data_IF_596218653313
#
_entry.id   IF_596218653313
#
_cell.length_a   1.000
_cell.length_b   1.000
_cell.length_c   1.000
_cell.angle_alpha   90.00
_cell.angle_beta   90.00
_cell.angle_gamma   90.00
#
_symmetry.space_group_name_H-M   'P 1'
#
loop_
_entity.id
_entity.type
_entity.pdbx_description
1 polymer ?
#
# COMPACT_ATOMS: atom_id res chain seq x y z
N UNK A 1 -8.33 12.68 -9.58
CA UNK A 1 -7.43 11.88 -10.15
C UNK A 1 -8.00 11.03 -10.27
N UNK A 2 -9.02 10.30 -11.72
CA UNK A 2 -9.91 9.39 -12.03
C UNK A 2 -9.05 8.23 -11.83
N UNK A 3 -9.86 7.28 -11.42
CA UNK A 3 -9.44 5.80 -11.91
C UNK A 3 -9.70 5.21 -13.47
N UNK A 4 -8.81 4.52 -14.15
CA UNK A 4 -9.44 4.05 -15.48
C UNK A 4 -10.25 3.27 -15.50
N UNK A 5 -11.70 3.60 -15.49
CA UNK A 5 -12.48 2.24 -15.77
C UNK A 5 -12.36 1.16 -16.96
N UNK A 6 -12.16 0.35 -17.84
CA UNK A 6 -12.20 0.11 -19.29
C UNK A 6 -13.58 -0.90 -19.27
N UNK A 7 -14.42 -0.58 -20.38
CA UNK A 7 -15.56 -1.33 -20.33
C UNK A 7 -15.16 -2.67 -21.14
N UNK A 8 -15.66 -3.80 -20.49
CA UNK A 8 -15.69 -5.46 -20.79
C UNK A 8 -17.30 -6.46 -20.75
N UNK A 9 -16.69 -7.47 -21.53
CA UNK A 9 -17.93 -8.12 -21.39
C UNK A 9 -17.46 -9.67 -21.21
N UNK A 10 -18.74 -10.61 -21.35
CA UNK A 10 -18.17 -12.44 -21.11
C UNK A 10 -17.33 -12.72 -22.69
N UNK A 11 -16.20 -13.37 -22.23
CA UNK A 11 -15.05 -13.34 -23.23
C UNK A 11 -14.32 -12.17 -23.98
N UNK A 12 -14.68 -11.43 -23.37
CA UNK A 12 -13.84 -10.10 -23.91
C UNK A 12 -11.96 -10.75 -23.36
N UNK A 13 -11.01 -10.04 -24.11
CA UNK A 13 -9.90 -10.18 -23.52
C UNK A 13 -9.76 -9.10 -22.38
N UNK A 14 -9.13 -9.83 -21.15
CA UNK A 14 -9.16 -8.88 -20.23
C UNK A 14 -7.84 -7.81 -20.15
N UNK A 15 -8.28 -6.77 -20.03
CA UNK A 15 -7.22 -5.52 -20.53
C UNK A 15 -6.25 -5.28 -19.90
N UNK A 16 -5.12 -4.78 -20.37
CA UNK A 16 -4.07 -4.50 -20.14
C UNK A 16 -4.01 -3.94 -18.64
N UNK A 17 -3.26 -4.63 -17.62
CA UNK A 17 -3.02 -3.61 -16.10
C UNK A 17 -4.42 -3.82 -15.57
N UNK A 18 -5.12 -4.82 -15.92
CA UNK A 18 -6.52 -5.39 -14.98
C UNK A 18 -5.87 -5.57 -13.42
N UNK A 19 -6.37 -4.87 -12.65
CA UNK A 19 -6.13 -5.09 -10.91
C UNK A 19 -6.43 -6.37 -10.41
N UNK A 20 -5.76 -7.45 -9.77
CA UNK A 20 -6.23 -8.55 -9.65
C UNK A 20 -6.57 -7.87 -7.46
N UNK A 21 -7.58 -8.60 -7.87
CA UNK A 21 -8.97 -8.44 -6.42
C UNK A 21 -8.24 -9.51 -5.65
N UNK A 22 -7.78 -10.45 -5.83
CA UNK A 22 -7.97 -12.03 -4.99
C UNK A 22 -7.70 -13.22 -6.44
N UNK A 23 -8.49 -14.14 -5.50
CA UNK A 23 -8.65 -15.28 -6.05
C UNK A 23 -10.00 -15.93 -5.60
N UNK A 24 -10.81 -16.76 -6.52
CA UNK A 24 -11.68 -17.62 -6.80
C UNK A 24 -11.24 -19.26 -5.42
N UNK A 25 -12.23 -19.74 -4.88
CA UNK A 25 -11.90 -20.96 -4.28
C UNK A 25 -11.47 -22.03 -5.23
N UNK A 26 -11.12 -22.37 -6.24
CA UNK A 26 -10.83 -23.32 -7.31
C UNK A 26 -9.05 -22.23 -7.70
N UNK A 27 -8.92 -21.00 -6.96
CA UNK A 27 -7.91 -20.16 -7.66
C UNK A 27 -7.93 -19.41 -8.42
N UNK A 28 -8.84 -19.91 -9.60
CA UNK A 28 -8.96 -18.31 -10.73
C UNK A 28 -8.61 -17.01 -10.18
N UNK A 29 -7.88 -16.32 -10.53
CA UNK A 29 -7.81 -14.99 -10.60
C UNK A 29 -9.23 -14.12 -10.44
N UNK A 30 -9.41 -13.54 -9.56
CA UNK A 30 -10.62 -12.29 -9.27
C UNK A 30 -9.82 -10.87 -9.66
N UNK A 31 -10.46 -10.25 -10.38
CA UNK A 31 -10.07 -8.71 -10.80
C UNK A 31 -10.92 -7.85 -10.17
N UNK A 32 -11.00 -6.55 -9.80
CA UNK A 32 -11.63 -5.38 -9.39
C UNK A 32 -12.35 -5.24 -10.93
N UNK A 33 -13.54 -4.53 -10.42
CA UNK A 33 -14.51 -4.53 -11.42
C UNK A 33 -15.57 -3.65 -10.75
N UNK A 34 -16.02 -3.30 -12.03
CA UNK A 34 -17.72 -2.84 -11.21
C UNK A 34 -19.16 -2.71 -12.07
N UNK A 35 -20.10 -2.70 -11.72
CA UNK A 35 -21.12 -2.89 -12.40
C UNK A 35 -22.03 -2.22 -11.67
N UNK A 36 -23.12 -1.42 -12.85
CA UNK A 36 -24.88 -0.81 -12.39
C UNK A 36 -26.08 -2.04 -11.98
N UNK A 37 -26.38 -1.79 -11.23
CA UNK A 37 -27.32 -2.87 -10.49
C UNK A 37 -28.60 -1.71 -9.75
N UNK A 38 -29.64 -2.43 -9.99
CA UNK A 38 -31.12 -1.38 -9.16
C UNK A 38 -30.42 -0.01 -8.96
N UNK A 39 -30.01 1.23 -9.90
CA UNK A 39 -30.04 1.86 -9.68
C UNK A 39 -28.31 2.58 -8.87
N UNK A 40 -27.50 1.22 -8.75
CA UNK A 40 -26.59 2.12 -8.13
C UNK A 40 -25.18 1.18 -8.47
N UNK A 41 -23.85 1.79 -8.60
CA UNK A 41 -22.88 1.47 -9.44
C UNK A 41 -21.58 0.78 -8.04
N UNK A 42 -22.05 -1.16 -8.67
CA UNK A 42 -21.60 -1.74 -7.23
C UNK A 42 -19.99 -2.12 -7.00
N UNK A 43 -19.26 -2.19 -6.61
CA UNK A 43 -18.07 -2.99 -6.74
C UNK A 43 -18.27 -4.51 -7.11
N UNK A 44 -17.47 -5.09 -8.55
CA UNK A 44 -17.37 -6.31 -9.08
C UNK A 44 -16.78 -7.50 -8.80
N UNK A 45 -17.13 -8.79 -8.60
CA UNK A 45 -16.27 -9.65 -8.59
C UNK A 45 -15.84 -10.25 -10.02
N UNK A 46 -14.80 -10.05 -11.05
CA UNK A 46 -14.47 -10.13 -12.19
C UNK A 46 -13.80 -11.68 -12.40
N UNK A 47 -14.07 -12.75 -13.15
CA UNK A 47 -13.61 -13.61 -13.30
C UNK A 47 -13.81 -14.30 -14.76
N UNK A 48 -12.34 -14.05 -15.10
CA UNK A 48 -12.39 -14.09 -16.71
C UNK A 48 -12.88 -15.89 -17.11
N UNK A 49 -12.46 -16.67 -16.10
CA UNK A 49 -12.28 -18.45 -16.99
C UNK A 49 -14.00 -18.28 -16.44
N UNK A 50 -14.67 -18.06 -15.92
CA UNK A 50 -16.51 -17.68 -15.81
C UNK A 50 -16.86 -17.15 -16.29
N UNK A 51 -16.48 -15.95 -17.69
CA UNK A 51 -17.15 -15.70 -17.91
C UNK A 51 -17.92 -14.37 -17.59
N UNK A 52 -18.38 -13.96 -16.56
CA UNK A 52 -18.70 -12.87 -15.97
C UNK A 52 -18.29 -12.37 -15.14
N UNK A 53 -18.73 -11.21 -14.33
CA UNK A 53 -18.90 -11.14 -12.86
C UNK A 53 -19.59 -10.67 -12.03
N UNK A 54 -19.69 -10.43 -10.95
CA UNK A 54 -20.63 -10.77 -9.77
C UNK A 54 -20.76 -9.52 -8.58
N UNK A 55 -21.98 -9.01 -8.77
CA UNK A 55 -22.31 -7.89 -7.41
C UNK A 55 -22.88 -8.30 -6.60
N UNK A 56 -23.03 -7.82 -4.99
CA UNK A 56 -23.64 -8.41 -3.91
C UNK A 56 -24.48 -7.23 -3.86
N UNK A 57 -25.60 -7.63 -3.87
CA UNK A 57 -27.10 -6.56 -3.52
C UNK A 57 -28.43 -7.61 -2.77
N UNK A 58 -28.64 -6.54 -2.40
CA UNK A 58 -30.29 -7.11 -1.46
C UNK A 58 -30.11 -8.68 -1.11
N UNK A 59 -28.91 -9.22 -0.41
CA UNK A 59 -28.89 -10.42 0.47
C UNK A 59 -28.33 -11.50 -0.61
N UNK A 60 -28.43 -10.82 -2.00
CA UNK A 60 -28.14 -11.92 -3.17
C UNK A 60 -26.63 -11.72 -3.85
N UNK A 61 -25.99 -12.76 -4.70
CA UNK A 61 -24.81 -12.63 -5.47
C UNK A 61 -25.97 -12.38 -7.16
N UNK A 62 -25.84 -11.31 -7.67
CA UNK A 62 -26.32 -11.44 -9.16
C UNK A 62 -25.06 -11.23 -9.86
N UNK A 63 -25.17 -12.11 -11.14
CA UNK A 63 -24.26 -12.65 -12.20
C UNK A 63 -24.47 -10.86 -13.56
N UNK A 64 -23.52 -10.19 -14.09
CA UNK A 64 -23.46 -9.53 -14.69
C UNK A 64 -22.64 -9.79 -16.02
N UNK A 65 -23.26 -9.72 -16.78
CA UNK A 65 -22.63 -9.55 -18.48
C UNK A 65 -21.78 -8.47 -19.22
N UNK A 66 -22.44 -7.00 -18.21
CA UNK A 66 -21.77 -6.03 -18.43
C UNK A 66 -20.89 -5.04 -17.34
N UNK A 67 -20.07 -4.81 -17.34
CA UNK A 67 -19.28 -4.60 -16.09
C UNK A 67 -18.04 -3.45 -16.78
N UNK A 68 -16.97 -2.88 -15.91
CA UNK A 68 -16.07 -2.53 -16.05
C UNK A 68 -15.34 -3.03 -15.14
N UNK A 69 -14.02 -3.33 -15.66
CA UNK A 69 -12.88 -3.30 -14.74
C UNK A 69 -11.79 -2.04 -14.49
N UNK A 70 -11.31 -2.45 -13.35
CA UNK A 70 -9.93 -1.15 -12.76
C UNK A 70 -8.55 -1.72 -13.29
N UNK A 71 -8.00 -0.82 -14.22
CA UNK A 71 -6.80 -0.90 -14.61
C UNK A 71 -6.06 0.27 -14.61
N UNK A 72 -4.62 -0.13 -14.00
CA UNK A 72 -3.23 0.91 -13.68
C UNK A 72 -2.90 0.24 -12.78
N UNK A 73 -1.82 1.05 -12.11
CA UNK A 73 -0.90 0.80 -11.07
C UNK A 73 -1.15 1.53 -9.84
N UNK A 74 -0.19 1.58 -8.82
CA UNK A 74 -0.31 2.69 -7.45
C UNK A 74 -1.35 1.98 -7.01
N UNK A 75 -2.13 0.68 -6.25
CA UNK A 75 -3.18 0.35 -5.86
C UNK A 75 -2.92 -0.37 -4.47
N UNK A 76 -3.18 -0.45 -3.45
CA UNK A 76 -2.56 -1.46 -2.77
C UNK A 76 -4.23 -1.76 -1.38
N UNK A 77 -3.81 -2.72 -0.84
CA UNK A 77 -4.94 -3.13 0.35
C UNK A 77 -4.67 -3.12 1.64
N UNK A 78 -5.44 -2.13 1.93
CA UNK A 78 -5.20 -1.87 3.84
C UNK A 78 -6.31 -2.85 4.35
N UNK A 79 -5.91 -3.33 5.45
CA UNK A 79 -6.29 -3.87 6.65
C UNK A 79 -7.77 -2.59 7.11
N UNK A 80 -8.78 -3.19 7.17
CA UNK A 80 -9.91 -2.32 8.13
C UNK A 80 -10.91 -3.09 8.71
N UNK A 81 -11.66 -2.73 9.37
CA UNK A 81 -12.82 -3.30 9.76
C UNK A 81 -13.99 -2.33 10.42
N UNK A 82 -14.88 -3.16 10.38
CA UNK A 82 -16.34 -2.09 10.79
C UNK A 82 -17.01 -1.38 10.41
N UNK A 83 -16.60 -0.69 8.76
CA UNK A 83 -16.69 0.20 7.94
C UNK A 83 -16.01 1.10 8.07
N UNK A 84 -14.96 0.83 8.97
CA UNK A 84 -13.44 2.05 8.43
C UNK A 84 -13.03 1.80 6.67
N UNK A 85 -13.09 3.48 6.56
CA UNK A 85 -12.38 3.29 5.04
C UNK A 85 -11.26 4.19 5.20
N UNK A 86 -10.06 3.82 4.89
CA UNK A 86 -9.03 4.90 4.85
C UNK A 86 -8.92 6.00 3.63
N UNK A 87 -7.79 6.94 3.90
CA UNK A 87 -7.84 7.78 2.94
C UNK A 87 -7.81 7.32 1.83
N UNK A 88 -7.82 7.54 0.64
CA UNK A 88 -7.60 7.77 -0.81
C UNK A 88 -8.23 6.17 -1.31
N UNK A 89 -8.97 5.50 -0.69
CA UNK A 89 -9.86 4.56 -1.16
C UNK A 89 -10.13 5.03 -2.23
N UNK A 90 -10.56 3.55 -3.17
CA UNK A 90 -11.02 3.69 -4.80
C UNK A 90 -12.85 3.23 -4.29
N UNK A 91 -13.22 4.80 -4.77
CA UNK A 91 -15.24 4.81 -4.73
C UNK A 91 -15.40 4.36 -6.24
N UNK A 92 -16.26 3.21 -5.97
CA UNK A 92 -16.98 2.60 -7.13
C UNK A 92 -18.17 2.98 -7.55
N UNK A 93 -18.95 3.93 -6.29
CA UNK A 93 -20.31 4.26 -7.09
C UNK A 93 -20.81 4.88 -5.60
N UNK A 94 -22.15 5.14 -5.29
CA UNK A 94 -23.27 5.61 -4.28
C UNK A 94 -24.19 4.47 -4.48
N UNK A 95 -24.69 4.21 -2.71
CA UNK A 95 -26.15 4.44 -2.62
C UNK A 95 -27.20 4.96 -3.51
N UNK A 96 -28.79 4.57 -3.53
CA UNK A 96 -29.66 5.35 -3.62
C UNK A 96 -29.44 7.01 -2.96
N UNK A 97 -29.34 6.42 -1.69
CA UNK A 97 -29.30 7.56 -0.74
C UNK A 97 -27.87 8.61 -1.02
N UNK A 98 -26.98 8.50 -1.54
CA UNK A 98 -25.73 9.20 -2.13
C UNK A 98 -24.84 8.86 -1.00
N UNK A 99 -24.94 7.75 -0.32
CA UNK A 99 -23.66 7.44 0.65
C UNK A 99 -22.81 6.38 -0.38
N UNK A 100 -21.24 6.74 -0.24
CA UNK A 100 -20.16 6.30 -0.94
C UNK A 100 -19.92 4.44 -0.57
N UNK A 101 -19.80 3.43 -1.72
CA UNK A 101 -19.53 2.47 -1.61
C UNK A 101 -17.77 2.56 -1.90
N UNK A 102 -17.50 1.81 -1.25
CA UNK A 102 -15.83 1.87 -1.56
C UNK A 102 -15.40 0.27 -1.89
N UNK A 103 -14.34 -0.25 -2.92
CA UNK A 103 -14.04 -1.78 -2.74
C UNK A 103 -13.30 -1.56 -2.21
N UNK A 104 -13.65 -3.06 -1.69
CA UNK A 104 -12.69 -3.78 -0.38
C UNK A 104 -12.72 -5.58 -0.91
N UNK A 105 -12.13 -6.01 -0.12
CA UNK A 105 -12.10 -7.77 -0.39
C UNK A 105 -11.65 -7.97 1.12
N UNK A 106 -11.77 -9.55 1.07
CA UNK A 106 -12.31 -10.52 1.91
C UNK A 106 -12.07 -11.83 2.06
N UNK A 107 -11.72 -12.98 2.99
CA UNK A 107 -11.42 -14.12 2.42
C UNK A 107 -12.78 -15.10 3.08
N UNK A 108 -13.56 -15.92 2.01
CA UNK A 108 -14.45 -16.71 2.85
C UNK A 108 -14.70 -18.03 1.52
N UNK A 109 -14.55 -19.17 2.27
CA UNK A 109 -14.68 -20.12 2.34
C UNK A 109 -13.77 -20.72 0.69
N UNK A 110 -12.10 -20.19 1.26
CA UNK A 110 -11.30 -20.67 0.65
C UNK A 110 -10.69 -19.67 -0.60
N UNK A 111 -11.92 -18.47 -0.71
CA UNK A 111 -12.00 -17.60 -1.84
C UNK A 111 -11.26 -16.26 -1.11
N UNK A 112 -10.23 -15.34 -1.56
CA UNK A 112 -10.14 -14.10 -1.35
C UNK A 112 -10.88 -13.07 -2.22
N UNK A 113 -12.30 -12.74 -1.98
CA UNK A 113 -12.53 -12.40 -3.19
C UNK A 113 -13.55 -10.51 -2.76
N UNK A 114 -13.60 -10.06 -3.69
CA UNK A 114 -14.05 -8.74 -4.02
C UNK A 114 -14.96 -8.20 -3.83
N UNK A 115 -15.65 -6.92 -3.36
CA UNK A 115 -17.16 -6.70 -2.72
C UNK A 115 -16.90 -5.14 -2.71
N UNK A 116 -18.37 -4.93 -1.88
CA UNK A 116 -18.83 -3.45 -1.50
C UNK A 116 -18.43 -3.30 -0.31
N UNK A 117 -17.29 -2.20 0.21
CA UNK A 117 -17.75 -1.94 1.57
C UNK A 117 -18.68 -0.69 1.50
N UNK A 118 -19.52 -0.89 2.64
CA UNK A 118 -20.75 -0.20 3.15
C UNK A 118 -20.46 0.35 4.49
N UNK A 119 -20.23 2.07 4.76
CA UNK A 119 -19.58 2.30 5.79
C UNK A 119 -20.59 2.48 6.86
N UNK A 120 -21.85 3.01 6.49
CA UNK A 120 -22.91 2.76 7.73
C UNK A 120 -23.55 1.44 7.83
N UNK A 121 -22.94 0.79 7.11
CA UNK A 121 -23.63 -0.71 7.45
C UNK A 121 -22.15 -1.71 8.02
N UNK A 122 -21.27 -0.95 8.55
CA UNK A 122 -19.92 -1.44 9.23
C UNK A 122 -19.86 -2.41 8.87
N UNK A 123 -19.74 -2.48 7.35
CA UNK A 123 -19.22 -4.32 7.12
C UNK A 123 -18.82 -3.86 5.53
N UNK A 124 -17.68 -5.35 4.81
CA UNK A 124 -18.04 -5.73 3.82
C UNK A 124 -19.00 -6.62 3.02
N UNK A 125 -19.85 -6.32 2.24
CA UNK A 125 -20.67 -7.42 1.12
C UNK A 125 -19.69 -7.95 -0.04
N UNK A 126 -19.48 -9.30 0.02
CA UNK A 126 -18.91 -10.03 -1.50
C UNK A 126 -20.09 -10.91 -1.40
N UNK A 127 -20.61 -10.78 -3.02
CA UNK A 127 -20.83 -12.02 -3.66
C UNK A 127 -20.24 -13.42 -3.63
N UNK A 128 -21.24 -14.49 -3.08
CA UNK A 128 -20.10 -15.24 -3.20
C UNK A 128 -21.54 -16.66 -3.24
N UNK A 129 -21.27 -17.48 -3.63
CA UNK A 129 -22.12 -18.94 -4.10
C UNK A 129 -23.39 -18.24 -4.10
N UNK A 130 -23.74 -17.79 -4.72
CA UNK A 130 -25.48 -17.02 -4.75
C UNK A 130 -26.05 -16.38 -3.55
N UNK A 131 -24.95 -15.70 -2.61
CA UNK A 131 -25.53 -15.20 -1.84
C UNK A 131 -24.62 -13.77 -1.27
N UNK A 132 -25.10 -12.83 -0.81
CA UNK A 132 -24.43 -11.51 -0.30
C UNK A 132 -24.05 -11.81 0.97
N UNK A 133 -22.95 -11.73 1.30
CA UNK A 133 -21.64 -12.42 2.41
C UNK A 133 -21.10 -11.11 3.05
N UNK A 134 -21.54 -11.06 4.43
CA UNK A 134 -21.34 -9.88 4.95
C UNK A 134 -19.89 -10.59 5.77
N UNK A 135 -19.03 -9.46 5.93
CA UNK A 135 -17.70 -9.74 6.31
C UNK A 135 -17.23 -8.38 7.26
N UNK A 136 -17.04 -8.70 8.62
CA UNK A 136 -16.45 -7.32 9.11
C UNK A 136 -15.06 -7.21 9.65
N UNK A 137 -14.44 -7.66 8.84
CA UNK A 137 -12.62 -7.46 8.91
C UNK A 137 -12.55 -7.67 7.42
N UNK A 138 -11.72 -6.93 6.69
CA UNK A 138 -11.70 -7.09 5.43
C UNK A 138 -10.21 -5.90 4.92
N UNK A 139 -10.03 -5.63 3.76
CA UNK A 139 -9.19 -4.87 3.31
C UNK A 139 -9.58 -4.43 2.48
N UNK A 140 -9.28 -2.59 2.43
CA UNK A 140 -10.12 -2.01 1.48
C UNK A 140 -9.08 -1.34 0.22
N UNK A 141 -9.57 -1.28 -0.71
CA UNK A 141 -8.47 -0.67 -2.08
C UNK A 141 -7.94 0.55 -1.31
N UNK A 142 -6.95 1.02 -1.96
CA UNK A 142 -6.62 2.58 -1.96
C UNK A 142 -6.11 2.74 -3.19
N UNK A 143 -5.81 4.09 -3.52
CA UNK A 143 -4.88 4.58 -4.42
C UNK A 143 -3.73 5.51 -4.16
N UNK A 144 -2.90 5.06 -4.20
CA UNK A 144 -1.27 5.97 -3.45
C UNK A 144 -0.24 5.68 -5.07
N UNK A 145 -0.32 6.65 -5.92
CA UNK A 145 0.72 7.17 -6.86
C UNK A 145 1.65 7.90 -6.86
N UNK A 146 1.91 8.10 -5.31
CA UNK A 146 3.38 8.96 -5.09
C UNK A 146 3.32 8.56 -3.64
N UNK A 147 4.67 9.43 -3.09
CA UNK A 147 5.21 8.72 -1.61
C UNK A 147 5.13 10.17 -1.29
N UNK A 148 3.86 10.31 0.00
CA UNK A 148 4.05 11.39 0.69
C UNK A 148 4.43 11.62 1.68
N UNK A 149 5.42 12.74 1.65
CA UNK A 149 6.60 13.39 2.54
C UNK A 149 5.74 14.58 2.84
N UNK A 150 6.14 14.39 4.57
CA UNK A 150 5.29 15.36 5.23
C UNK A 150 6.35 16.18 6.23
N UNK A 151 6.58 17.50 6.03
CA UNK A 151 7.52 17.89 7.41
C UNK A 151 7.19 17.62 8.68
N UNK A 152 7.82 17.34 9.36
CA UNK A 152 7.99 16.66 10.56
C UNK A 152 9.02 17.65 12.23
N UNK A 153 8.45 17.10 13.14
CA UNK A 153 9.50 17.99 14.13
C UNK A 153 9.89 17.29 15.11
N UNK A 154 10.67 17.05 16.22
CA UNK A 154 10.54 16.53 17.49
C UNK A 154 9.36 16.82 18.27
N UNK A 155 8.46 17.59 18.11
CA UNK A 155 7.30 17.90 18.77
C UNK A 155 5.78 17.77 17.99
N UNK A 156 6.24 17.42 16.26
CA UNK A 156 5.32 16.80 16.04
C UNK A 156 5.61 15.27 14.57
N UNK A 157 4.87 14.48 15.19
CA UNK A 157 4.73 13.29 14.03
C UNK A 157 3.53 13.16 13.23
N UNK A 158 3.62 13.21 11.51
CA UNK A 158 2.53 13.59 10.87
C UNK A 158 1.31 11.97 11.15
N UNK A 159 -0.27 12.27 11.11
CA UNK A 159 -0.99 10.83 11.29
C UNK A 159 -0.39 10.35 10.34
N UNK A 160 -0.45 8.79 10.32
CA UNK A 160 -0.44 7.78 9.34
C UNK A 160 1.52 7.62 8.88
N UNK A 161 2.29 8.49 10.42
CA UNK A 161 3.84 8.10 9.72
C UNK A 161 3.79 6.42 9.66
N UNK A 162 5.05 6.14 8.50
CA UNK A 162 5.51 4.76 8.11
C UNK A 162 6.25 4.44 9.20
N UNK A 163 5.76 3.57 10.04
CA UNK A 163 7.04 2.92 10.69
C UNK A 163 7.75 1.87 10.39
N UNK A 164 8.79 2.49 10.23
CA UNK A 164 10.63 1.76 9.91
C UNK A 164 10.60 0.59 10.31
N UNK A 165 10.65 0.57 11.85
CA UNK A 165 11.46 -0.38 12.52
C UNK A 165 11.26 0.24 14.21
N UNK A 166 11.82 -0.28 15.05
CA UNK A 166 12.49 -0.19 16.08
C UNK A 166 13.90 0.21 16.86
N UNK A 167 13.75 0.83 17.58
CA UNK A 167 15.67 1.38 18.55
C UNK A 167 15.51 0.19 19.48
N UNK A 168 16.70 0.04 20.20
CA UNK A 168 17.20 -0.80 20.85
C UNK A 168 16.29 -1.40 22.30
N UNK A 169 15.77 0.05 22.33
CA UNK A 169 14.60 -0.03 23.62
C UNK A 169 13.12 0.09 23.53
N UNK A 170 12.90 -0.37 21.73
CA UNK A 170 11.42 -1.02 21.48
C UNK A 170 10.84 0.24 20.49
N UNK A 171 11.39 1.81 21.04
CA UNK A 171 11.35 2.80 20.47
C UNK A 171 10.96 2.70 18.79
N UNK A 172 9.18 3.18 18.65
CA UNK A 172 9.40 3.20 16.76
C UNK A 172 9.99 4.11 16.45
N UNK A 173 10.64 3.72 15.00
CA UNK A 173 11.56 4.30 13.93
C UNK A 173 10.84 4.98 13.23
N UNK A 174 10.20 5.98 12.86
CA UNK A 174 9.31 6.06 11.44
C UNK A 174 10.65 6.36 10.19
N UNK A 175 10.24 5.98 9.00
CA UNK A 175 10.51 6.34 7.36
C UNK A 175 10.62 8.18 7.49
N UNK A 176 12.01 8.13 7.51
CA UNK A 176 11.99 9.94 7.28
C UNK A 176 13.25 10.30 6.02
N UNK A 177 13.07 11.06 5.39
CA UNK A 177 13.79 12.19 4.70
C UNK A 177 14.69 13.19 5.10
N UNK A 178 15.95 13.24 5.14
CA UNK A 178 16.80 14.73 5.14
C UNK A 178 17.72 15.50 4.30
N UNK A 179 17.84 16.55 3.99
CA UNK A 179 18.78 17.10 3.07
C UNK A 179 20.28 17.13 3.97
N UNK A 180 20.98 16.64 3.03
CA UNK A 180 22.29 16.46 3.55
C UNK A 180 23.50 16.59 2.41
N UNK A 181 24.31 17.81 2.39
CA UNK A 181 25.29 18.08 1.25
C UNK A 181 24.98 17.63 -0.45
N UNK A 182 23.74 18.75 -0.25
CA UNK A 182 22.63 18.64 -1.57
C UNK A 182 22.12 17.40 -2.20
N UNK A 183 21.46 16.16 -1.06
CA UNK A 183 21.24 15.21 -1.41
C UNK A 183 20.20 14.62 -0.29
N UNK A 184 19.24 13.99 -0.96
CA UNK A 184 18.33 14.16 0.09
C UNK A 184 17.91 12.52 0.73
N UNK A 185 18.24 12.34 1.95
CA UNK A 185 18.58 10.87 2.42
C UNK A 185 17.69 10.53 3.40
N UNK A 186 17.78 9.02 3.44
CA UNK A 186 17.09 8.05 3.84
C UNK A 186 17.16 8.79 5.63
N UNK A 187 16.49 8.52 6.72
CA UNK A 187 16.40 9.21 7.75
C UNK A 187 15.70 8.30 8.43
N UNK A 188 16.85 8.14 10.09
CA UNK A 188 15.82 7.32 11.36
C UNK A 188 15.48 8.15 11.98
N UNK A 189 14.20 8.24 11.69
CA UNK A 189 13.09 9.51 12.88
C UNK A 189 12.78 8.85 14.28
N UNK A 190 13.04 9.34 15.17
CA UNK A 190 12.55 8.86 16.22
C UNK A 190 12.16 10.12 17.31
N UNK A 191 11.28 10.53 17.36
CA UNK A 191 10.39 11.71 17.86
C UNK A 191 10.17 11.90 19.31
N UNK A 192 10.11 10.89 19.75
CA UNK A 192 10.11 10.50 21.42
C UNK A 192 11.23 10.94 21.81
N UNK A 193 12.90 10.42 20.95
CA UNK A 193 14.36 11.06 20.98
C UNK A 193 14.40 12.52 20.87
N UNK A 194 13.20 13.43 20.46
CA UNK A 194 13.52 14.69 19.02
C UNK A 194 14.92 14.98 18.18
N UNK A 195 14.99 13.19 17.15
CA UNK A 195 16.08 13.60 16.48
C UNK A 195 15.72 12.82 15.37
N UNK A 196 16.26 13.06 13.99
CA UNK A 196 16.26 12.49 12.71
C UNK A 196 17.98 12.39 12.32
N UNK A 197 18.29 11.38 11.96
CA UNK A 197 19.55 10.99 11.76
C UNK A 197 19.69 9.97 10.10
N UNK A 198 20.53 11.06 9.27
CA UNK A 198 21.17 10.01 8.06
C UNK A 198 22.74 10.12 8.30
N UNK A 199 22.89 8.95 7.18
CA UNK A 199 23.99 8.18 6.95
C UNK A 199 24.63 9.47 5.82
N UNK A 200 25.95 9.88 5.94
CA UNK A 200 27.28 10.24 5.17
C UNK A 200 28.70 10.03 5.52
N UNK A 201 29.51 9.53 4.31
CA UNK A 201 30.51 10.03 4.60
C UNK A 201 31.08 8.77 5.84
N UNK A 202 30.51 7.40 6.44
CA UNK A 202 30.92 6.83 7.41
C UNK A 202 30.29 7.14 8.72
N UNK A 203 29.68 8.35 8.45
CA UNK A 203 29.36 9.10 10.09
C UNK A 203 27.67 8.87 10.32
N UNK A 204 27.06 9.26 11.29
CA UNK A 204 25.61 9.53 11.54
C UNK A 204 25.74 11.00 12.10
N UNK A 205 24.63 11.96 11.18
CA UNK A 205 24.82 12.87 11.13
C UNK A 205 22.99 13.51 11.65
N UNK A 206 22.99 14.31 12.86
CA UNK A 206 21.45 14.51 13.40
C UNK A 206 20.99 15.94 12.51
N UNK A 207 19.51 15.53 12.04
CA UNK A 207 19.21 16.56 10.75
C UNK A 207 17.97 17.09 12.20
N UNK A 208 18.13 18.74 11.87
CA UNK A 208 17.10 19.61 12.87
C UNK A 208 15.56 19.56 12.30
N UNK A 209 15.58 19.34 10.83
CA UNK A 209 14.75 19.33 9.62
C UNK A 209 14.55 18.16 8.68
N UNK A 210 13.18 17.43 8.83
CA UNK A 210 13.48 16.40 7.81
C UNK A 210 11.92 16.18 7.65
N UNK A 211 11.92 15.54 6.76
CA UNK A 211 10.46 15.03 6.47
C UNK A 211 10.00 13.47 6.92
N UNK A 212 8.74 13.13 6.86
CA UNK A 212 8.27 11.77 7.19
C UNK A 212 6.91 11.46 6.50
N UNK A 213 7.33 9.99 6.11
CA UNK A 213 6.57 9.51 4.80
C UNK A 213 5.12 8.80 5.28
N UNK A 214 4.21 9.23 4.92
CA UNK A 214 2.70 8.84 5.39
C UNK A 214 1.86 8.36 4.50
N UNK A 215 1.39 7.87 4.60
CA UNK A 215 0.06 6.80 4.34
C UNK A 215 0.22 5.30 4.61
N UNK A 216 -0.57 4.46 3.40
CA UNK A 216 -0.76 3.08 3.22
C UNK A 216 -0.13 2.41 2.47
N UNK A 217 -0.05 1.23 2.17
CA UNK A 217 -0.16 0.27 0.96
C UNK A 217 1.46 0.23 0.65
N UNK A 218 2.50 0.24 1.76
CA UNK A 218 3.76 -0.16 1.80
C UNK A 218 4.37 -1.63 2.89
N UNK A 219 5.54 -2.02 2.33
CA UNK A 219 5.83 -3.22 2.47
C UNK A 219 7.30 -3.38 2.27
N UNK A 220 7.74 -4.19 3.50
CA UNK A 220 9.00 -4.47 3.51
C UNK A 220 9.63 -5.78 2.84
N UNK A 221 10.26 -5.71 1.77
CA UNK A 221 10.27 -7.05 0.97
C UNK A 221 12.23 -6.91 1.17
N UNK A 222 12.18 -8.20 1.97
CA UNK A 222 13.46 -9.16 1.60
C UNK A 222 14.20 -9.36 0.25
N UNK A 223 15.76 -8.78 -0.05
CA UNK A 223 15.57 -9.13 -1.36
C UNK A 223 17.32 -10.15 -1.51
N UNK A 224 16.79 -10.67 -2.39
CA UNK A 224 17.97 -11.46 -2.67
C UNK A 224 19.15 -10.70 -3.53
N UNK A 225 20.32 -11.07 -3.52
CA UNK A 225 21.44 -10.65 -4.41
C UNK A 225 21.23 -9.24 -4.74
N UNK A 226 20.34 -8.32 -3.59
CA UNK A 226 20.42 -6.97 -3.53
C UNK A 226 19.84 -6.10 -4.83
N UNK A 227 18.83 -6.80 -5.44
CA UNK A 227 17.88 -6.72 -6.54
C UNK A 227 16.92 -5.27 -6.36
N UNK A 228 17.09 -3.99 -6.38
CA UNK A 228 16.36 -3.22 -6.09
C UNK A 228 15.06 -3.68 -6.71
N UNK A 229 13.58 -3.54 -6.17
CA UNK A 229 12.29 -3.67 -6.62
C UNK A 229 11.64 -2.25 -7.71
N UNK A 230 11.22 -2.82 -8.65
CA UNK A 230 11.17 -1.47 -9.14
C UNK A 230 10.00 -0.51 -8.77
N UNK A 231 9.20 -0.98 -7.80
CA UNK A 231 7.95 -0.22 -6.91
C UNK A 231 9.36 -0.03 -5.51
N UNK A 232 10.14 0.25 -5.29
CA UNK A 232 11.14 0.52 -4.10
C UNK A 232 10.32 2.12 -4.31
N UNK A 233 10.63 2.82 -2.74
CA UNK A 233 10.66 3.59 -2.44
C UNK A 233 11.90 4.72 -2.84
N UNK A 234 11.69 5.65 -3.18
CA UNK A 234 13.02 6.43 -3.11
C UNK A 234 12.86 8.07 -2.39
N UNK A 235 13.48 8.46 -1.88
CA UNK A 235 13.88 9.60 -0.99
C UNK A 235 14.45 10.80 -2.26
N UNK A 236 15.16 10.19 -2.87
CA UNK A 236 15.57 11.57 -3.82
C UNK A 236 16.83 10.83 -4.91
N UNK A 237 16.84 11.69 -5.40
CA UNK A 237 18.81 11.37 -6.41
C UNK A 237 19.84 11.91 -5.80
N UNK A 238 21.03 11.14 -5.74
CA UNK A 238 21.86 11.61 -5.98
C UNK A 238 22.88 11.98 -6.65
N UNK A 239 23.79 12.97 -6.72
CA UNK A 239 24.42 13.65 -7.32
C UNK A 239 25.09 13.30 -8.93
N UNK A 240 24.99 11.99 -9.11
CA UNK A 240 25.17 11.55 -10.38
C UNK A 240 23.74 11.22 -10.95
N UNK A 241 22.87 11.21 -10.55
CA UNK A 241 21.26 11.18 -10.89
C UNK A 241 20.81 9.80 -10.26
N UNK A 242 21.29 8.74 -9.87
CA UNK A 242 21.27 7.46 -9.62
C UNK A 242 19.91 7.81 -8.28
N UNK A 243 19.08 6.92 -8.53
CA UNK A 243 17.65 7.00 -7.38
C UNK A 243 18.50 6.69 -5.94
N UNK A 244 17.89 7.02 -4.56
CA UNK A 244 18.81 7.01 -3.57
C UNK A 244 17.68 6.07 -3.03
N UNK A 245 17.78 4.68 -2.35
CA UNK A 245 16.34 3.69 -1.91
C UNK A 245 16.46 3.85 -0.31
N UNK A 246 15.56 3.37 -0.15
CA UNK A 246 14.74 3.39 1.47
C UNK A 246 15.36 1.97 1.99
N UNK A 247 16.35 1.13 2.81
CA UNK A 247 16.04 0.25 3.55
C UNK A 247 16.19 -0.20 5.01
N UNK A 248 15.89 -1.61 5.50
CA UNK A 248 16.17 -1.30 6.68
C UNK A 248 17.19 -2.52 7.28
N UNK A 249 17.69 -2.67 8.14
CA UNK A 249 18.07 -4.05 8.77
C UNK A 249 18.65 -4.15 10.16
N UNK A 250 18.66 -5.10 10.34
CA UNK A 250 18.54 -5.58 12.08
C UNK A 250 20.29 -4.95 12.76
N UNK A 251 20.72 -4.61 14.00
CA UNK A 251 21.60 -4.22 14.27
C UNK A 251 21.72 -3.62 15.97
N UNK A 252 22.29 -4.44 17.03
CA UNK A 252 22.60 -4.89 18.02
C UNK A 252 20.84 -4.58 18.76
N UNK A 253 20.15 -5.34 18.07
CA UNK A 253 18.77 -5.31 18.65
C UNK A 253 18.00 -4.18 18.25
N UNK A 254 18.24 -3.16 17.24
CA UNK A 254 17.74 -2.38 16.40
C UNK A 254 17.51 -2.64 15.18
N UNK A 255 15.75 -2.21 14.71
CA UNK A 255 15.71 -2.55 13.50
C UNK A 255 15.46 -1.18 12.73
N UNK A 256 16.73 -0.63 12.20
CA UNK A 256 17.03 0.35 11.51
C UNK A 256 16.81 0.91 10.52
N UNK A 257 16.43 2.12 9.77
CA UNK A 257 16.58 2.39 8.44
C UNK A 257 17.49 3.17 8.24
N UNK A 258 18.19 3.25 6.66
CA UNK A 258 19.08 4.01 6.08
C UNK A 258 19.24 3.64 4.92
N UNK A 259 20.07 3.96 4.38
CA UNK A 259 20.87 3.98 2.56
C UNK A 259 20.87 2.97 1.84
N UNK A 260 20.18 2.77 0.83
CA UNK A 260 20.68 1.35 -0.05
C UNK A 260 21.46 2.33 -0.99
N UNK A 261 22.93 1.49 -0.80
CA UNK A 261 23.84 1.51 -2.05
C UNK A 261 24.04 0.68 -3.10
N UNK A 262 23.58 1.09 -4.44
CA UNK A 262 23.41 -0.54 -5.32
C UNK A 262 24.86 -0.58 -5.92
N UNK A 263 25.74 0.76 -5.84
CA UNK A 263 27.03 0.30 -6.17
C UNK A 263 27.92 -0.74 -5.32
N UNK A 264 27.37 -0.52 -4.12
CA UNK A 264 28.42 -0.70 -2.88
C UNK A 264 27.63 -2.23 -2.43
N UNK A 265 26.17 -2.65 -2.91
CA UNK A 265 25.74 -3.65 -2.80
C UNK A 265 25.09 -3.94 -1.02
N UNK A 266 25.13 -2.73 -0.61
CA UNK A 266 24.66 -3.15 0.84
C UNK A 266 24.03 -1.77 1.34
N UNK A 267 23.08 -2.21 2.53
CA UNK A 267 22.54 -1.00 3.53
C UNK A 267 23.48 -0.46 4.20
N UNK A 268 23.41 0.92 4.50
CA UNK A 268 23.92 1.86 5.42
C UNK A 268 22.84 2.47 6.21
N UNK A 269 23.36 2.03 8.01
CA UNK A 269 22.08 2.61 8.51
C UNK A 269 23.01 3.69 9.27
N UNK A 270 22.05 4.33 10.15
CA UNK A 270 22.75 5.24 11.18
C UNK A 270 22.63 4.61 13.07
N UNK A 271 23.91 4.44 12.95
CA UNK A 271 24.01 3.82 14.57
C UNK A 271 25.01 4.00 15.44
N UNK A 272 24.74 5.03 16.73
CA UNK A 272 26.18 5.25 17.64
C UNK A 272 27.09 6.18 17.09
N UNK A 273 26.58 7.07 16.21
CA UNK A 273 27.82 8.47 15.75
C UNK A 273 28.27 7.76 14.42
N UNK A 274 28.08 6.55 14.01
CA UNK A 274 28.43 5.83 12.92
C UNK A 274 27.68 5.46 11.57
N UNK A 275 28.00 5.25 10.51
CA UNK A 275 27.29 4.76 9.66
C UNK A 275 27.59 2.75 9.49
N UNK A 276 26.65 2.15 9.55
CA UNK A 276 26.73 0.94 9.64
C UNK A 276 26.55 0.26 8.05
N UNK A 277 27.51 -0.80 8.08
CA UNK A 277 27.18 -1.52 6.51
C UNK A 277 26.55 -2.88 7.05
N UNK A 278 25.65 -3.37 6.29
CA UNK A 278 24.59 -4.39 6.46
C UNK A 278 24.44 -5.01 5.16
N UNK A 279 25.01 -6.37 4.71
CA UNK A 279 24.61 -6.90 3.61
C UNK A 279 22.98 -7.76 3.69
N UNK A 280 22.63 -7.88 4.60
CA UNK A 280 21.78 -8.40 4.71
C UNK A 280 20.19 -7.51 4.74
N UNK A 281 18.89 -6.99 3.89
CA UNK A 281 18.01 -5.56 4.44
C UNK A 281 16.59 -6.02 3.83
N UNK A 282 15.98 -5.26 4.11
CA UNK A 282 14.82 -5.16 3.41
C UNK A 282 14.53 -4.22 2.82
N UNK A 283 14.31 -3.72 1.38
CA UNK A 283 13.49 -2.40 1.04
C UNK A 283 12.32 -2.21 1.00
N UNK A 284 11.80 -0.72 1.73
CA UNK A 284 10.76 -0.63 1.24
C UNK A 284 9.85 -0.74 -0.37
N UNK A 285 8.76 -1.05 -0.28
CA UNK A 285 8.01 -0.71 -1.35
C UNK A 285 6.79 -0.06 -1.34
N UNK A 286 6.21 0.36 -2.29
CA UNK A 286 4.64 0.41 -2.60
C UNK A 286 4.23 -0.87 -2.83
N UNK A 287 3.25 -1.31 -2.33
CA UNK A 287 2.26 -2.39 -2.36
C UNK A 287 1.76 -2.77 -3.40
#
# INVERSE_FOLDING_TARGET
MEHTWVHSTPYAALPPYAVIGGHDSDRSPIYVGRSFHEGENLPAKVIPSKGCAYVAYGGAEHSKTHYEVLVGQGFAWVPSCSGGVPPNAVRSGTTRTGEPLYVGRGHHAGSLSVGKVHPSHGCLYIPFGGQEVRINTYEVLIYQQRDVWVSASPAYTPPGAVVAGHDSDRTPIYAGRAMHEGEMLPAKVIPSKGCAYVCYGGYEFQKPTYEVLTGYGYVWIHVQHHGIPPNAVSTGRARNGDPIYFGRGHHQGSLTPGLISSRQRCLYIPYGGREIRLDSYEVLCRQ
#
